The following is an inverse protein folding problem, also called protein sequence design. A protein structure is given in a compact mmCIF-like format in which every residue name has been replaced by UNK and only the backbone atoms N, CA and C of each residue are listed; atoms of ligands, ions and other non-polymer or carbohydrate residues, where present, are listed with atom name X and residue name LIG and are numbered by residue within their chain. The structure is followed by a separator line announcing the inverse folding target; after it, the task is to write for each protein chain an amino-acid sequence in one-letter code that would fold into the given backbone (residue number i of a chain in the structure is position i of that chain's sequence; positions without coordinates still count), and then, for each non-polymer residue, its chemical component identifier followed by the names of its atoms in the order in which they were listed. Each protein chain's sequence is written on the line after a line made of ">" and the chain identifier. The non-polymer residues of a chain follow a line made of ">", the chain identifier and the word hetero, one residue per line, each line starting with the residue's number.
data_IF_290138163458
#
_entry.id   IF_290138163458
#
_cell.length_a   1.000
_cell.length_b   1.000
_cell.length_c   1.000
_cell.angle_alpha   90.00
_cell.angle_beta   90.00
_cell.angle_gamma   90.00
#
_symmetry.space_group_name_H-M   'P 1'
#
loop_
_entity.id
_entity.type
_entity.pdbx_description
1 polymer ?
#
# COMPACT_ATOMS: atom_id res chain seq x y z
N UNK A 1 29.50 -14.91 -2.77
CA UNK A 1 28.64 -15.56 -1.75
C UNK A 1 27.75 -13.95 -1.67
N UNK A 2 26.54 -14.17 -1.36
CA UNK A 2 25.67 -13.05 -0.66
C UNK A 2 25.95 -13.10 1.03
N UNK A 3 25.73 -11.91 1.11
CA UNK A 3 26.49 -11.44 2.52
C UNK A 3 25.14 -10.76 3.20
N UNK A 4 24.45 -10.39 2.82
CA UNK A 4 23.54 -9.46 2.77
C UNK A 4 22.05 -9.97 1.72
N UNK A 5 20.82 -10.40 2.34
CA UNK A 5 19.84 -10.72 1.89
C UNK A 5 18.51 -9.70 2.40
N UNK A 6 17.95 -8.89 1.06
CA UNK A 6 16.74 -8.08 1.57
C UNK A 6 15.59 -8.90 1.14
N UNK A 7 14.10 -8.60 1.89
CA UNK A 7 12.95 -9.81 1.42
C UNK A 7 12.03 -8.50 1.71
N UNK A 8 11.14 -7.86 0.53
CA UNK A 8 9.94 -7.45 0.82
C UNK A 8 8.50 -8.26 0.83
N UNK A 9 8.20 -8.18 2.23
CA UNK A 9 7.03 -9.03 2.40
C UNK A 9 5.94 -7.75 2.37
N UNK A 10 4.62 -8.70 3.30
CA UNK A 10 3.72 -7.63 2.93
C UNK A 10 2.97 -7.43 4.31
N UNK A 11 1.73 -6.45 4.36
CA UNK A 11 0.51 -6.71 5.13
C UNK A 11 -0.18 -7.15 4.95
N UNK A 12 -0.51 -8.29 4.48
CA UNK A 12 -1.22 -9.61 3.52
C UNK A 12 -0.92 -11.14 4.54
N UNK A 13 0.13 -10.70 5.53
CA UNK A 13 0.70 -11.89 6.24
C UNK A 13 0.19 -11.83 7.65
N UNK A 14 -1.09 -10.74 8.03
CA UNK A 14 -1.63 -10.46 9.43
C UNK A 14 -2.33 -11.47 8.86
N UNK A 15 -2.91 -11.85 10.42
CA UNK A 15 -3.84 -12.35 10.74
C UNK A 15 -5.79 -11.77 10.19
N UNK A 16 -6.47 -12.39 9.19
CA UNK A 16 -7.53 -11.61 8.92
C UNK A 16 -8.52 -11.42 9.95
N UNK A 17 -8.70 -11.87 10.77
CA UNK A 17 -9.99 -11.36 11.91
C UNK A 17 -9.63 -10.59 12.54
N UNK A 18 -8.06 -10.45 12.33
CA UNK A 18 -7.86 -8.92 13.45
C UNK A 18 -7.99 -7.33 12.27
N UNK A 19 -8.56 -8.04 11.12
CA UNK A 19 -9.08 -7.10 9.83
C UNK A 19 -10.33 -6.92 9.77
N UNK A 20 -11.13 -7.40 10.91
CA UNK A 20 -12.50 -7.69 10.05
C UNK A 20 -13.36 -6.30 10.42
N UNK A 21 -13.12 -5.06 11.07
CA UNK A 21 -13.27 -4.21 11.65
C UNK A 21 -13.02 -2.84 10.39
N UNK A 22 -14.15 -1.65 10.10
CA UNK A 22 -13.37 -0.73 9.14
C UNK A 22 -12.50 0.03 9.93
N UNK A 23 -12.43 0.25 11.38
CA UNK A 23 -11.22 1.00 11.75
C UNK A 23 -10.72 0.27 12.51
N UNK A 24 -9.46 -0.30 12.66
CA UNK A 24 -8.89 -1.19 13.73
C UNK A 24 -7.80 -0.18 14.00
N UNK A 25 -7.10 -0.38 15.04
CA UNK A 25 -5.76 -0.42 15.80
C UNK A 25 -4.67 -0.87 14.58
N UNK A 26 -3.30 0.04 15.04
CA UNK A 26 -2.24 -0.39 14.17
C UNK A 26 -2.17 -1.91 14.24
N UNK A 27 -1.64 -2.59 12.81
CA UNK A 27 -1.29 -3.90 13.34
C UNK A 27 0.30 -3.80 13.47
N UNK A 28 0.40 -5.05 14.84
CA UNK A 28 1.75 -4.65 15.18
C UNK A 28 2.54 -6.07 14.57
N UNK A 29 3.93 -6.25 14.53
CA UNK A 29 4.48 -7.01 13.92
C UNK A 29 4.43 -8.63 14.42
N UNK A 30 4.08 -8.65 15.44
CA UNK A 30 3.25 -10.08 16.57
C UNK A 30 1.68 -10.33 15.77
N UNK A 31 1.20 -9.14 15.51
CA UNK A 31 -0.42 -9.94 15.43
C UNK A 31 -0.53 -10.78 13.69
N UNK A 32 0.69 -10.78 13.06
CA UNK A 32 1.05 -12.11 12.48
C UNK A 32 0.87 -13.70 12.70
N UNK A 33 0.61 -13.83 14.09
CA UNK A 33 0.37 -14.60 14.99
C UNK A 33 -0.26 -15.01 15.89
N UNK A 34 -1.30 -15.83 16.29
CA UNK A 34 -1.69 -17.02 15.65
C UNK A 34 -1.85 -16.86 13.57
N UNK A 35 -1.20 -17.85 12.68
CA UNK A 35 -0.48 -17.33 11.58
C UNK A 35 -2.04 -17.86 10.57
N UNK A 36 -3.35 -16.97 9.67
CA UNK A 36 -4.14 -17.34 9.64
C UNK A 36 -4.31 -16.01 8.79
N UNK A 37 -3.61 -16.14 7.51
CA UNK A 37 -3.65 -15.28 6.09
C UNK A 37 -4.49 -15.07 5.28
N UNK A 38 -5.14 -14.05 5.09
CA UNK A 38 -6.61 -14.34 4.32
C UNK A 38 -6.50 -14.67 3.33
N UNK A 39 -5.66 -14.68 2.28
CA UNK A 39 -5.18 -15.67 0.77
C UNK A 39 -3.55 -16.53 0.98
N UNK A 40 -3.30 -17.08 -0.19
CA UNK A 40 -2.00 -17.33 -0.88
C UNK A 40 -1.12 -16.83 -0.72
N UNK A 41 -1.09 -15.73 -0.78
CA UNK A 41 0.04 -14.76 -1.34
C UNK A 41 0.48 -14.09 0.14
N UNK A 42 -0.54 -14.07 1.18
CA UNK A 42 -0.10 -13.74 2.40
C UNK A 42 0.63 -14.93 3.42
N UNK A 43 0.06 -16.47 2.97
CA UNK A 43 0.36 -17.51 3.17
C UNK A 43 2.09 -17.37 2.85
N UNK A 44 2.34 -17.60 1.48
CA UNK A 44 3.74 -17.64 0.74
C UNK A 44 4.85 -16.49 1.68
N UNK A 45 4.23 -15.19 2.02
CA UNK A 45 5.00 -13.90 2.60
C UNK A 45 5.23 -14.89 3.83
N UNK A 46 4.38 -14.89 4.61
CA UNK A 46 5.36 -15.17 5.90
C UNK A 46 5.72 -16.93 5.98
N UNK A 47 5.54 -17.30 5.14
CA UNK A 47 6.35 -18.63 5.02
C UNK A 47 7.78 -18.03 4.76
N UNK A 48 7.77 -17.65 4.06
CA UNK A 48 9.56 -16.73 3.35
C UNK A 48 10.45 -15.71 4.16
N UNK A 49 8.95 -15.16 5.22
CA UNK A 49 9.99 -14.83 6.32
C UNK A 49 10.82 -15.40 7.27
N UNK A 50 9.77 -16.55 7.53
CA UNK A 50 10.58 -17.54 7.95
C UNK A 50 11.87 -18.22 7.76
N UNK A 51 12.07 -18.68 6.41
CA UNK A 51 12.83 -18.93 5.39
C UNK A 51 13.89 -18.23 5.75
N UNK A 52 13.68 -16.66 5.72
CA UNK A 52 14.98 -15.70 6.25
C UNK A 52 15.33 -15.69 7.72
N UNK A 53 14.71 -15.58 8.44
CA UNK A 53 14.80 -16.10 9.99
C UNK A 53 16.09 -17.69 9.88
N UNK A 54 15.65 -18.98 9.04
CA UNK A 54 15.97 -19.86 9.68
C UNK A 54 17.47 -19.69 9.06
N UNK A 55 17.51 -19.07 7.74
CA UNK A 55 18.69 -18.55 6.79
C UNK A 55 19.59 -18.41 7.80
N UNK A 56 19.28 -17.45 8.76
CA UNK A 56 20.10 -16.30 9.66
C UNK A 56 20.41 -17.13 10.87
N UNK A 57 19.54 -17.75 11.39
CA UNK A 57 20.03 -18.95 12.59
C UNK A 57 20.91 -20.03 12.53
N UNK A 58 20.70 -20.22 11.37
CA UNK A 58 21.08 -21.78 10.74
C UNK A 58 22.56 -21.44 9.67
N UNK A 59 22.68 -20.57 9.57
CA UNK A 59 24.07 -20.11 8.12
C UNK A 59 24.96 -18.88 8.26
N UNK A 60 24.23 -17.71 9.48
CA UNK A 60 24.64 -16.52 9.66
C UNK A 60 24.18 -15.69 8.64
N UNK A 61 23.83 -15.82 7.27
CA UNK A 61 23.30 -15.04 6.53
C UNK A 61 22.52 -13.79 6.72
N UNK A 62 22.50 -12.56 6.68
CA UNK A 62 22.30 -11.65 7.25
C UNK A 62 20.70 -11.13 6.38
N UNK A 63 20.03 -11.12 6.99
CA UNK A 63 18.55 -11.03 6.11
C UNK A 63 17.66 -9.87 7.09
N UNK A 64 17.13 -9.04 6.14
CA UNK A 64 16.05 -7.98 6.51
C UNK A 64 14.85 -7.95 6.01
N UNK A 65 13.76 -7.98 6.28
CA UNK A 65 12.56 -8.50 6.33
C UNK A 65 11.50 -6.99 6.16
N UNK A 66 10.99 -6.30 5.27
CA UNK A 66 9.72 -5.52 5.61
C UNK A 66 8.99 -5.86 5.17
N UNK A 67 7.56 -5.35 6.04
CA UNK A 67 5.97 -5.63 5.62
C UNK A 67 5.62 -4.43 5.03
N UNK A 68 5.48 -4.19 3.57
CA UNK A 68 4.52 -3.03 3.60
C UNK A 68 3.34 -3.04 3.26
N UNK A 69 2.85 -1.82 3.77
CA UNK A 69 1.48 -1.73 3.33
C UNK A 69 0.89 -0.66 2.74
N UNK A 70 0.57 -0.73 1.71
CA UNK A 70 0.12 -0.31 0.29
C UNK A 70 0.76 0.92 0.00
N UNK A 71 1.68 0.51 -0.54
CA UNK A 71 2.36 2.01 -1.29
C UNK A 71 1.79 2.96 -2.64
N UNK A 72 2.14 4.04 -2.78
CA UNK A 72 1.84 4.56 -3.82
C UNK A 72 2.56 5.58 -3.87
N UNK A 73 2.23 6.06 -5.45
CA UNK A 73 3.25 7.43 -5.88
C UNK A 73 3.10 7.54 -7.40
N UNK A 74 3.84 8.29 -7.90
CA UNK A 74 4.50 8.50 -9.22
C UNK A 74 4.71 7.34 -9.99
N UNK A 75 5.40 6.85 -11.09
CA UNK A 75 5.62 5.80 -11.85
C UNK A 75 5.25 4.52 -11.46
N UNK A 76 4.05 4.59 -10.73
CA UNK A 76 3.34 3.22 -10.90
C UNK A 76 2.03 2.94 -11.25
N UNK A 77 1.88 1.41 -11.73
CA UNK A 77 1.25 0.91 -12.55
C UNK A 77 -0.81 1.54 -12.04
N UNK A 78 -0.97 2.49 -12.91
CA UNK A 78 -2.28 3.21 -12.84
C UNK A 78 -3.76 2.70 -13.56
N UNK A 79 -3.12 1.85 -14.73
CA UNK A 79 -4.22 1.23 -15.63
C UNK A 79 -3.91 -0.57 -15.67
N UNK A 80 -4.62 -1.35 -15.95
CA UNK A 80 -4.74 -2.27 -16.51
C UNK A 80 -4.86 -3.58 -15.79
N UNK A 81 -5.40 -3.47 -14.31
CA UNK A 81 -6.15 -4.29 -13.69
C UNK A 81 -5.07 -4.16 -12.46
N UNK A 82 -4.34 -4.16 -12.27
CA UNK A 82 -3.16 -3.96 -11.26
C UNK A 82 -3.09 -3.35 -10.64
N UNK A 83 -3.41 -1.94 -10.83
CA UNK A 83 -3.03 -0.73 -9.92
C UNK A 83 -3.89 -0.97 -8.66
N UNK A 84 -3.36 -0.03 -7.82
CA UNK A 84 -3.85 -0.36 -6.36
C UNK A 84 -4.77 1.30 -6.06
N UNK A 85 -5.77 1.15 -5.16
CA UNK A 85 -6.75 2.12 -5.05
C UNK A 85 -5.82 3.89 -5.33
N UNK A 86 -5.44 4.15 -4.70
CA UNK A 86 -4.64 6.04 -4.97
C UNK A 86 -4.60 5.90 -6.33
N UNK A 87 -4.08 5.42 -7.15
CA UNK A 87 -3.58 5.34 -8.52
C UNK A 87 -5.33 4.89 -9.44
N UNK A 88 -5.72 4.33 -9.46
CA UNK A 88 -6.85 3.70 -9.64
C UNK A 88 -8.14 4.60 -9.70
N UNK A 89 -8.29 5.22 -8.45
CA UNK A 89 -9.54 7.06 -8.30
C UNK A 89 -8.82 7.76 -9.19
N UNK A 90 -7.70 7.95 -8.75
CA UNK A 90 -7.33 9.37 -9.29
C UNK A 90 -7.20 8.82 -10.95
N UNK A 91 -6.59 8.20 -11.62
CA UNK A 91 -7.16 7.52 -13.22
C UNK A 91 -9.16 8.00 -13.39
N UNK A 92 -9.88 7.34 -13.09
CA UNK A 92 -10.90 7.26 -12.79
C UNK A 92 -11.66 8.41 -12.85
N UNK A 93 -11.38 9.51 -11.46
CA UNK A 93 -11.50 10.94 -11.86
C UNK A 93 -11.53 11.38 -12.75
N UNK A 94 -9.99 11.69 -13.59
CA UNK A 94 -9.14 12.19 -14.17
C UNK A 94 -10.00 11.98 -15.31
N UNK A 95 -10.51 10.31 -15.92
CA UNK A 95 -10.98 10.09 -16.92
C UNK A 95 -12.35 10.67 -17.32
N UNK A 96 -13.45 10.81 -15.77
CA UNK A 96 -14.30 11.55 -15.74
C UNK A 96 -14.55 13.14 -16.08
N UNK A 97 -13.49 13.80 -15.60
CA UNK A 97 -13.28 15.07 -15.71
C UNK A 97 -13.32 15.28 -17.34
N UNK A 98 -11.91 14.39 -18.03
CA UNK A 98 -11.52 14.56 -19.46
C UNK A 98 -13.07 14.37 -19.82
N UNK A 99 -13.40 13.06 -19.95
CA UNK A 99 -14.75 13.31 -20.80
C UNK A 99 -16.19 13.98 -20.22
N UNK A 100 -16.22 14.76 -19.47
CA UNK A 100 -17.67 15.09 -18.69
C UNK A 100 -18.38 13.93 -17.97
N UNK A 101 -17.85 13.32 -17.50
CA UNK A 101 -18.63 12.07 -17.18
C UNK A 101 -18.86 12.00 -15.62
N UNK A 102 -19.80 12.08 -14.83
CA UNK A 102 -20.10 12.44 -13.52
C UNK A 102 -20.03 11.35 -12.84
N UNK A 103 -19.63 10.36 -12.82
CA UNK A 103 -20.30 8.54 -12.59
C UNK A 103 -18.60 8.52 -11.86
N UNK A 104 -18.41 7.39 -11.13
CA UNK A 104 -17.13 6.26 -11.44
C UNK A 104 -17.85 5.05 -10.29
N UNK A 105 -17.11 3.97 -11.03
CA UNK A 105 -17.36 3.15 -10.41
C UNK A 105 -16.42 2.58 -9.36
N UNK A 106 -17.28 2.61 -7.86
CA UNK A 106 -16.36 2.01 -6.47
C UNK A 106 -16.70 0.43 -6.31
N UNK A 107 -15.65 -0.68 -5.68
CA UNK A 107 -15.28 -1.74 -5.57
C UNK A 107 -16.18 -1.80 -3.94
N UNK A 108 -17.14 -2.18 -3.81
CA UNK A 108 -18.03 -2.38 -2.32
C UNK A 108 -18.33 -1.21 -1.92
N UNK A 109 -18.44 -1.28 -0.90
CA UNK A 109 -19.51 0.28 0.06
C UNK A 109 -18.72 1.33 -0.18
N UNK A 110 -17.45 0.75 -0.04
CA UNK A 110 -16.19 2.56 -0.26
C UNK A 110 -16.18 2.30 1.85
N UNK A 111 -16.51 1.81 2.26
CA UNK A 111 -16.16 2.21 3.54
C UNK A 111 -14.94 1.63 4.06
N UNK A 112 -14.64 -0.01 3.79
CA UNK A 112 -13.33 -0.71 4.02
C UNK A 112 -11.78 0.69 3.55
N UNK A 113 -11.21 0.70 4.80
CA UNK A 113 -10.26 1.70 5.26
C UNK A 113 -8.69 1.01 5.43
N UNK A 114 -8.12 1.83 4.93
CA UNK A 114 -6.64 1.33 4.61
C UNK A 114 -5.73 2.80 4.77
N UNK A 115 -4.13 2.27 5.14
CA UNK A 115 -3.69 3.33 5.27
C UNK A 115 -2.55 3.24 4.06
N UNK A 116 -1.89 4.43 3.53
CA UNK A 116 -1.28 4.63 2.32
C UNK A 116 0.13 5.30 2.21
N UNK A 117 1.24 4.44 2.45
CA UNK A 117 2.66 4.96 2.62
C UNK A 117 3.09 5.82 0.89
N UNK A 118 3.50 7.32 0.71
CA UNK A 118 4.40 7.05 -0.20
C UNK A 118 5.30 6.81 -0.56
N UNK A 119 5.83 6.78 -1.55
CA UNK A 119 6.45 6.45 -2.05
C UNK A 119 8.15 6.24 -1.51
N UNK A 120 8.42 7.70 -1.36
CA UNK A 120 9.71 8.22 -0.92
C UNK A 120 9.66 7.79 0.42
N UNK A 121 8.89 7.88 0.98
CA UNK A 121 8.84 7.20 2.47
C UNK A 121 8.98 5.92 2.92
N UNK A 122 8.43 5.12 1.70
CA UNK A 122 9.09 4.15 1.81
C UNK A 122 10.49 3.57 1.47
N UNK A 123 11.14 4.13 0.35
CA UNK A 123 12.41 4.46 0.01
C UNK A 123 13.17 4.30 1.38
N UNK A 124 12.84 5.27 1.67
CA UNK A 124 13.90 5.86 3.27
C UNK A 124 13.04 5.09 4.47
N UNK A 125 12.31 4.42 4.90
CA UNK A 125 12.05 2.91 5.75
C UNK A 125 12.95 1.97 5.29
N UNK A 126 12.81 1.68 4.27
CA UNK A 126 13.30 0.02 3.67
C UNK A 126 15.40 0.50 3.75
N UNK A 127 15.51 1.31 3.13
CA UNK A 127 16.95 1.78 3.27
C UNK A 127 17.55 1.73 4.96
N UNK A 128 16.65 2.50 5.85
CA UNK A 128 16.89 2.09 7.20
C UNK A 128 17.14 0.79 7.85
N UNK A 129 15.71 0.24 7.07
CA UNK A 129 15.93 -1.47 7.83
C UNK A 129 17.33 -2.18 7.11
N UNK A 130 17.89 -1.96 5.61
CA UNK A 130 18.66 -2.98 4.92
C UNK A 130 19.82 -2.19 5.57
N UNK A 131 20.04 -1.03 5.57
CA UNK A 131 21.23 -0.55 6.44
C UNK A 131 21.76 -0.70 8.10
N UNK A 132 20.45 -0.99 8.63
CA UNK A 132 20.75 -1.42 10.00
C UNK A 132 20.93 -2.77 10.15
N UNK A 133 21.73 -3.00 11.97
CA UNK A 133 22.24 -3.96 12.14
C UNK A 133 21.16 -5.11 12.45
N UNK A 134 20.16 -4.62 13.08
CA UNK A 134 18.81 -5.82 13.04
C UNK A 134 18.17 -6.29 11.99
N UNK A 135 18.55 -7.84 12.77
CA UNK A 135 17.42 -8.97 12.39
C UNK A 135 16.38 -9.24 12.39
N UNK A 136 15.36 -7.98 12.64
CA UNK A 136 14.34 -8.48 12.63
C UNK A 136 12.92 -7.77 11.18
N UNK A 137 11.49 -8.02 11.95
CA UNK A 137 11.01 -7.65 10.77
C UNK A 137 10.11 -6.61 11.29
N UNK A 138 10.18 -5.50 10.18
CA UNK A 138 9.72 -4.29 10.40
C UNK A 138 8.22 -3.85 9.29
N UNK A 139 7.43 -3.27 10.05
CA UNK A 139 6.58 -2.51 9.18
C UNK A 139 7.07 -1.04 8.64
N UNK A 140 6.93 -1.29 7.24
CA UNK A 140 7.15 -0.16 6.70
C UNK A 140 5.60 0.33 6.28
N UNK A 141 5.02 1.27 6.90
CA UNK A 141 3.46 1.94 6.11
C UNK A 141 3.25 3.16 7.04
N UNK A 142 2.10 3.64 6.50
CA UNK A 142 1.58 4.46 7.55
C UNK A 142 0.30 4.40 8.32
N UNK A 143 -0.19 4.96 9.43
CA UNK A 143 -1.30 5.14 10.20
C UNK A 143 -2.51 5.99 10.15
N UNK A 144 -2.11 6.87 8.96
CA UNK A 144 -3.25 8.07 8.31
C UNK A 144 -4.19 7.16 7.77
N UNK A 145 -5.50 6.63 8.05
CA UNK A 145 -6.14 5.75 7.87
C UNK A 145 -7.11 6.19 7.39
N UNK A 146 -8.29 5.94 6.29
CA UNK A 146 -8.85 6.34 5.60
C UNK A 146 -9.86 5.76 4.82
N UNK A 147 -10.74 5.79 4.55
CA UNK A 147 -12.51 4.96 3.78
C UNK A 147 -11.51 5.38 2.79
N UNK A 148 -12.37 4.20 1.13
CA UNK A 148 -12.28 4.48 -0.20
C UNK A 148 -13.33 5.94 -0.40
N UNK A 149 -13.97 6.37 0.46
CA UNK A 149 -15.17 7.14 0.36
C UNK A 149 -14.45 8.63 0.45
N UNK A 150 -13.65 8.46 1.75
CA UNK A 150 -13.25 9.81 1.78
C UNK A 150 -11.69 9.68 0.73
N UNK A 151 -11.27 8.68 0.57
CA UNK A 151 -9.90 8.85 -0.34
C UNK A 151 -10.88 9.33 -2.02
N UNK A 152 -11.41 9.03 -2.27
CA UNK A 152 -12.46 9.63 -3.02
C UNK A 152 -12.79 11.27 -3.12
N UNK A 153 -13.14 11.47 -1.94
CA UNK A 153 -13.35 12.80 -1.67
C UNK A 153 -11.83 13.95 -1.60
N UNK A 154 -11.05 13.28 -1.10
CA UNK A 154 -9.62 14.21 -1.33
C UNK A 154 -9.19 14.34 -2.28
N UNK A 155 -9.68 13.14 -3.45
CA UNK A 155 -8.95 13.01 -4.91
C UNK A 155 -9.69 14.10 -5.68
N UNK A 156 -11.36 14.40 -5.55
CA UNK A 156 -12.45 14.86 -6.04
C UNK A 156 -12.03 16.66 -5.71
N UNK A 157 -11.64 17.51 -4.63
CA UNK A 157 -10.76 18.27 -3.77
C UNK A 157 -9.68 18.58 -4.84
N UNK A 158 -8.32 17.97 -5.03
CA UNK A 158 -7.61 17.90 -5.78
C UNK A 158 -7.90 18.11 -7.36
N UNK A 159 -8.56 17.57 -8.21
CA UNK A 159 -9.16 17.65 -9.08
C UNK A 159 -10.36 18.89 -9.62
N UNK A 160 -10.43 19.51 -8.38
CA UNK A 160 -11.48 20.51 -8.21
C UNK A 160 -12.86 19.55 -9.40
N UNK A 161 -12.98 18.51 -9.28
CA UNK A 161 -13.90 17.92 -10.08
C UNK A 161 -14.66 16.87 -9.30
N UNK A 162 -16.29 17.02 -8.64
CA UNK A 162 -17.16 16.07 -8.53
C UNK A 162 -17.89 14.92 -9.00
N UNK A 163 -17.58 13.62 -8.70
CA UNK A 163 -18.02 12.70 -8.76
C UNK A 163 -19.75 12.23 -8.29
N UNK A 164 -20.15 11.36 -8.72
CA UNK A 164 -21.55 10.49 -8.31
C UNK A 164 -20.54 9.02 -7.92
N UNK A 165 -20.59 8.18 -6.81
CA UNK A 165 -19.97 6.94 -6.82
C UNK A 165 -21.22 5.69 -6.75
N UNK A 166 -20.82 5.14 -7.84
CA UNK A 166 -22.17 3.91 -8.38
C UNK A 166 -21.26 2.72 -7.39
N UNK A 167 -21.99 1.78 -6.85
CA UNK A 167 -20.75 1.08 -5.66
C UNK A 167 -21.39 -0.22 -6.38
N UNK A 168 -20.03 -1.10 -6.76
CA UNK A 168 -20.02 -2.47 -7.08
C UNK A 168 -20.34 -3.20 -5.83
N UNK A 169 -21.44 -3.55 -5.47
CA UNK A 169 -21.16 -4.51 -4.26
C UNK A 169 -20.23 -6.25 -4.35
N UNK A 170 -21.05 -6.24 -5.75
CA UNK A 170 -20.12 -7.97 -5.88
C UNK A 170 -19.03 -7.85 -5.87
N UNK A 171 -18.35 -7.18 -6.22
CA UNK A 171 -17.18 -6.81 -6.70
C UNK A 171 -16.30 -7.00 -5.49
N UNK A 172 -15.16 -7.65 -5.16
CA UNK A 172 -14.11 -8.01 -4.23
C UNK A 172 -13.68 -7.06 -3.11
N UNK A 173 -13.56 -6.67 -1.79
CA UNK A 173 -13.36 -5.50 -0.96
C UNK A 173 -12.31 -6.29 -0.06
N UNK A 174 -11.87 -7.41 -0.14
CA UNK A 174 -10.66 -7.88 0.95
C UNK A 174 -10.89 -7.41 2.57
N UNK A 175 -10.21 -7.15 3.43
CA UNK A 175 -10.63 -7.24 4.55
C UNK A 175 -11.11 -5.74 4.81
N UNK A 176 -11.85 -5.36 5.84
CA UNK A 176 -12.57 -4.12 6.56
C UNK A 176 -11.50 -2.70 6.51
N UNK A 177 -10.38 -3.26 7.33
CA UNK A 177 -9.91 -2.32 7.93
C UNK A 177 -8.24 -2.77 8.11
N UNK A 178 -7.17 -1.93 7.43
CA UNK A 178 -5.72 -2.15 7.71
C UNK A 178 -4.75 -1.15 8.06
N UNK A 179 -4.11 -0.95 8.89
CA UNK A 179 -3.60 0.16 9.65
C UNK A 179 -1.98 -0.52 9.69
N UNK A 180 -0.93 0.36 9.60
CA UNK A 180 0.24 0.08 10.24
C UNK A 180 0.68 0.27 12.09
N UNK A 181 1.05 -0.54 12.57
CA UNK A 181 1.66 0.19 14.12
C UNK A 181 3.31 0.33 13.57
N UNK A 182 3.85 1.75 13.51
CA UNK A 182 5.24 1.78 12.97
C UNK A 182 6.23 1.78 15.03
N UNK A 183 5.46 1.98 15.54
CA UNK A 183 6.32 1.92 17.05
C UNK A 183 7.43 1.54 17.26
N UNK A 184 7.63 -0.42 16.64
CA UNK A 184 8.48 -0.41 16.28
C UNK A 184 9.75 -0.28 15.55
N UNK A 185 9.84 0.21 14.73
CA UNK A 185 10.50 0.90 13.45
C UNK A 185 10.96 2.38 13.93
N UNK A 186 10.16 2.75 14.74
CA UNK A 186 10.36 4.13 15.22
C UNK A 186 11.42 4.25 16.17
N UNK A 187 10.94 3.11 17.36
CA UNK A 187 11.56 3.14 18.11
C UNK A 187 13.36 2.63 18.55
N UNK A 188 13.59 1.21 17.05
CA UNK A 188 14.35 0.86 16.81
C UNK A 188 15.59 1.32 16.08
N UNK A 189 15.18 2.10 14.96
CA UNK A 189 15.43 2.91 13.94
C UNK A 189 14.93 4.33 13.25
N UNK A 190 14.50 4.82 14.35
CA UNK A 190 14.09 6.49 14.09
C UNK A 190 13.43 6.88 12.99
N UNK A 191 12.93 6.16 12.33
CA UNK A 191 11.83 6.43 10.96
C UNK A 191 10.55 6.47 11.29
N UNK A 192 10.23 6.98 10.90
CA UNK A 192 8.17 7.24 10.89
C UNK A 192 7.90 8.08 9.20
N UNK A 193 7.14 8.06 8.49
CA UNK A 193 6.21 8.50 7.75
C UNK A 193 6.11 10.15 7.65
N UNK A 194 6.79 10.70 6.78
CA UNK A 194 6.59 12.39 6.52
C UNK A 194 5.67 12.90 6.03
N UNK A 195 5.49 11.88 5.10
CA UNK A 195 3.90 12.55 3.73
C UNK A 195 3.20 12.23 4.14
N UNK A 196 1.86 13.43 4.38
CA UNK A 196 0.65 12.83 4.60
C UNK A 196 0.09 12.51 3.05
N UNK A 197 -1.19 11.53 3.19
CA UNK A 197 -1.97 11.11 1.92
C UNK A 197 -2.13 12.06 1.14
N UNK A 198 -2.76 13.27 1.52
CA UNK A 198 -3.16 14.18 0.57
C UNK A 198 -1.94 14.98 -0.37
N UNK A 199 -1.16 15.52 0.39
CA UNK A 199 0.20 15.40 -0.63
C UNK A 199 0.60 14.69 -1.56
N UNK A 200 0.97 13.53 -0.92
CA UNK A 200 0.92 12.29 -1.87
C UNK A 200 0.31 12.26 -2.90
N UNK A 201 -1.00 12.24 -3.29
CA UNK A 201 -2.42 12.32 -3.72
C UNK A 201 -2.34 13.17 -4.85
N UNK A 202 -1.70 14.64 -4.60
CA UNK A 202 -1.75 15.58 -5.24
C UNK A 202 -0.46 15.56 -6.35
N UNK A 203 1.06 14.98 -5.84
CA UNK A 203 1.44 14.53 -6.73
C UNK A 203 1.67 13.70 -7.51
N UNK A 204 0.42 12.46 -7.06
CA UNK A 204 0.08 10.83 -7.91
C UNK A 204 -0.93 11.43 -9.18
N UNK A 205 -1.64 12.20 -8.25
CA UNK A 205 -2.87 12.62 -9.28
C UNK A 205 -1.88 13.33 -10.86
N UNK A 206 -1.31 14.27 -10.06
CA UNK A 206 -0.94 15.29 -11.60
C UNK A 206 0.09 13.94 -12.52
N UNK A 207 1.00 13.72 -11.74
CA UNK A 207 1.63 12.50 -12.73
C UNK A 207 1.15 11.95 -13.78
N UNK A 208 -0.19 11.07 -12.97
CA UNK A 208 -0.73 10.36 -13.64
C UNK A 208 -1.66 11.21 -14.87
N UNK A 209 -2.71 12.24 -14.39
CA UNK A 209 -2.70 13.63 -15.36
C UNK A 209 -2.13 13.89 -16.67
N UNK A 210 -0.96 14.27 -16.55
CA UNK A 210 0.09 14.48 -17.17
C UNK A 210 0.39 12.99 -18.44
N UNK A 211 0.79 12.51 -17.55
CA UNK A 211 0.74 11.16 -18.37
C UNK A 211 -0.22 10.51 -19.46
N UNK A 212 -1.70 11.16 -18.98
CA UNK A 212 -2.83 10.69 -20.10
C UNK A 212 -2.87 11.92 -20.91
N UNK A 213 -2.44 12.54 -20.59
CA UNK A 213 -2.88 14.22 -21.56
C UNK A 213 -1.63 14.01 -22.50
N UNK A 214 -0.57 14.28 -22.15
CA UNK A 214 0.58 14.15 -22.94
C UNK A 214 0.76 13.39 -24.58
N UNK A 215 -0.03 12.05 -24.26
CA UNK A 215 0.34 10.70 -25.12
C UNK A 215 1.03 10.20 -25.11
N UNK A 216 2.07 10.62 -24.18
CA UNK A 216 3.44 9.88 -23.77
C UNK A 216 3.62 8.65 -23.12
N UNK A 217 2.97 7.48 -23.59
CA UNK A 217 3.09 5.94 -23.42
C UNK A 217 4.34 5.80 -22.55
N UNK A 218 5.11 6.42 -21.41
CA UNK A 218 6.00 6.26 -20.58
C UNK A 218 5.80 5.15 -19.64
N UNK A 219 4.75 5.17 -19.11
CA UNK A 219 3.95 3.83 -17.90
C UNK A 219 4.47 2.31 -19.05
N UNK A 220 5.66 2.10 -18.98
CA UNK A 220 6.07 0.61 -19.14
C UNK A 220 4.94 -0.32 -18.26
N UNK A 221 5.07 0.20 -17.37
CA UNK A 221 4.50 -0.90 -16.26
C UNK A 221 2.79 -0.50 -16.08
N UNK A 222 1.87 0.08 -17.27
CA UNK A 222 0.89 0.24 -17.57
C UNK A 222 0.06 -1.13 -18.56
N UNK A 223 1.26 -1.43 -19.25
CA UNK A 223 0.79 -2.14 -20.52
C UNK A 223 0.30 -3.43 -20.17
N UNK A 224 -0.57 -3.94 -21.15
CA UNK A 224 -1.76 -5.12 -20.26
C UNK A 224 -0.59 -6.35 -21.49
N UNK A 225 -0.21 -7.23 -20.45
CA UNK A 225 0.85 -8.76 -21.39
C UNK A 225 -0.59 -9.30 -21.74
#
# INVERSE_FOLDING_TARGET
>A
KVKKYFFSSSACVYNASKQSKVFIEGLKESDSYPADPEDGYGWEKLFSERMCRHFYEDHGLETRVVRYHNIFGPYGTYDGGREKAPAALCRKIINAKLNNENTIDVWGDGEQTRTFLYIKDCIEGTMNVFNSDKFDVYNVGSDEQVSINQMIEIIEDIADYKVKKNYQLDKPKGVRGRSSDNEKISKNLGWLPKMKLREGLELTYKWIHDSMTSGDNTSRFTRKY
#
